data_IF_260567425149
#
_entry.id   IF_260567425149
#
_cell.length_a   1.000
_cell.length_b   1.000
_cell.length_c   1.000
_cell.angle_alpha   90.00
_cell.angle_beta   90.00
_cell.angle_gamma   90.00
#
_symmetry.space_group_name_H-M   'P 1'
#
loop_
_entity.id
_entity.type
_entity.pdbx_description
1 polymer ?
#
# COMPACT_ATOMS: atom_id res chain seq x y z
N UNK A 1 35.44 -19.42 18.93
CA UNK A 1 34.30 -19.55 19.53
C UNK A 1 33.71 -18.24 19.37
N UNK A 2 34.18 -16.72 18.95
CA UNK A 2 33.07 -16.02 18.94
C UNK A 2 33.13 -15.52 17.29
N UNK A 3 33.28 -16.07 16.40
CA UNK A 3 33.49 -16.10 15.26
C UNK A 3 32.04 -16.94 14.63
N UNK A 4 31.72 -18.32 15.69
CA UNK A 4 30.86 -18.94 15.54
C UNK A 4 29.64 -18.42 15.78
N UNK A 5 29.76 -18.08 17.11
CA UNK A 5 28.44 -16.78 17.76
C UNK A 5 28.22 -15.97 16.34
N UNK A 6 28.96 -14.89 15.63
CA UNK A 6 28.51 -13.94 15.25
C UNK A 6 28.07 -14.31 13.56
N UNK A 7 28.08 -15.79 13.15
CA UNK A 7 28.21 -16.45 12.09
C UNK A 7 26.37 -17.14 12.37
N UNK A 8 25.76 -17.73 13.35
CA UNK A 8 24.86 -17.76 13.41
C UNK A 8 24.11 -16.47 13.89
N UNK A 9 24.74 -15.67 14.22
CA UNK A 9 23.70 -14.38 14.67
C UNK A 9 23.36 -14.07 13.28
N UNK A 10 24.22 -13.66 12.66
CA UNK A 10 23.84 -13.81 10.94
C UNK A 10 23.40 -14.47 10.18
N UNK A 11 23.21 -15.80 10.52
CA UNK A 11 22.43 -16.22 9.54
C UNK A 11 20.99 -16.26 9.97
N UNK A 12 20.56 -16.19 11.16
CA UNK A 12 19.38 -16.05 12.25
C UNK A 12 18.65 -14.26 11.33
N UNK A 13 19.43 -13.40 11.30
CA UNK A 13 19.02 -12.26 10.40
C UNK A 13 18.67 -12.07 9.18
N UNK A 14 19.23 -13.16 8.38
CA UNK A 14 19.29 -12.92 7.10
C UNK A 14 18.02 -13.99 7.05
N UNK A 15 17.78 -15.17 7.67
CA UNK A 15 16.74 -16.60 7.93
C UNK A 15 15.47 -15.29 7.61
N UNK A 16 15.08 -14.38 9.28
CA UNK A 16 14.50 -13.73 9.43
C UNK A 16 13.64 -12.37 8.15
N UNK A 17 14.85 -11.52 7.68
CA UNK A 17 14.71 -10.72 6.78
C UNK A 17 14.11 -11.83 5.56
N UNK A 18 14.50 -12.40 5.02
CA UNK A 18 14.23 -13.70 3.80
C UNK A 18 12.38 -13.93 4.00
N UNK A 19 12.37 -14.60 5.37
CA UNK A 19 11.24 -14.71 5.38
C UNK A 19 9.66 -13.34 5.58
N UNK A 20 10.50 -12.35 5.08
CA UNK A 20 9.64 -11.63 5.35
C UNK A 20 9.60 -10.67 3.83
N UNK A 21 10.16 -11.56 3.26
CA UNK A 21 10.29 -10.93 1.39
C UNK A 21 8.95 -11.03 1.15
N UNK A 22 8.53 -10.43 0.08
CA UNK A 22 7.21 -10.55 -0.11
C UNK A 22 7.00 -11.63 -1.72
N UNK A 23 7.77 -12.15 -2.28
CA UNK A 23 8.37 -13.20 -2.88
C UNK A 23 8.25 -14.61 -2.36
N UNK A 24 8.72 -14.59 -0.97
CA UNK A 24 8.00 -15.78 0.17
C UNK A 24 7.05 -15.77 0.57
N UNK A 25 6.62 -14.90 1.08
CA UNK A 25 5.76 -14.32 2.45
C UNK A 25 3.67 -14.55 1.25
N UNK A 26 3.80 -13.38 0.54
CA UNK A 26 2.65 -13.55 -0.33
C UNK A 26 2.19 -14.72 -0.97
N UNK A 27 2.98 -15.59 -1.57
CA UNK A 27 2.42 -16.70 -2.69
C UNK A 27 1.61 -18.13 -1.82
N UNK A 28 1.85 -18.25 -0.87
CA UNK A 28 1.24 -19.15 0.23
C UNK A 28 -0.41 -18.37 0.74
N UNK A 29 -0.34 -16.93 0.39
CA UNK A 29 -1.78 -15.90 0.90
C UNK A 29 -2.56 -16.23 -0.37
N UNK A 30 -2.33 -15.38 -1.95
CA UNK A 30 -2.49 -15.76 -3.09
C UNK A 30 -3.16 -17.08 -3.38
N UNK A 31 -2.21 -18.30 -3.54
CA UNK A 31 -2.90 -19.30 -3.31
C UNK A 31 -4.49 -19.93 -2.94
N UNK A 32 -4.62 -19.17 -1.51
CA UNK A 32 -5.94 -19.64 -1.09
C UNK A 32 -7.11 -18.64 -1.72
N UNK A 33 -6.56 -17.46 -2.45
CA UNK A 33 -7.63 -16.78 -2.96
C UNK A 33 -8.47 -17.04 -4.34
N UNK A 34 -8.94 -17.51 -5.08
CA UNK A 34 -9.54 -18.07 -5.82
C UNK A 34 -9.77 -16.81 -7.40
N UNK A 35 -9.15 -16.20 -8.32
CA UNK A 35 -9.63 -15.48 -9.32
C UNK A 35 -11.07 -15.23 -9.20
N UNK A 36 -11.44 -14.03 -9.26
CA UNK A 36 -12.72 -13.57 -9.13
C UNK A 36 -13.36 -13.96 -10.74
N UNK A 37 -14.73 -13.95 -11.36
CA UNK A 37 -15.54 -14.03 -12.43
C UNK A 37 -15.39 -12.58 -13.15
N UNK A 38 -15.01 -11.66 -12.80
CA UNK A 38 -15.14 -10.16 -13.33
C UNK A 38 -13.42 -10.03 -12.87
N UNK A 39 -13.20 -8.29 -12.65
CA UNK A 39 -12.24 -8.24 -12.61
C UNK A 39 -10.90 -8.76 -11.26
N UNK A 40 -9.74 -8.72 -11.67
CA UNK A 40 -8.88 -8.65 -10.52
C UNK A 40 -8.20 -7.23 -10.63
N UNK A 41 -8.37 -6.19 -9.52
CA UNK A 41 -7.90 -4.76 -9.09
C UNK A 41 -6.52 -4.74 -8.10
N UNK A 42 -5.52 -4.77 -8.49
CA UNK A 42 -4.35 -4.44 -7.26
C UNK A 42 -4.21 -3.05 -7.21
N UNK A 43 -4.56 -2.60 -6.15
CA UNK A 43 -3.96 -1.35 -5.66
C UNK A 43 -3.86 -1.37 -4.13
N UNK A 44 -2.60 -0.28 -4.52
CA UNK A 44 -1.26 -0.22 -2.99
C UNK A 44 -0.68 0.76 -2.85
N UNK A 45 -0.24 0.60 -1.75
CA UNK A 45 0.73 1.96 -1.10
C UNK A 45 1.72 1.61 -0.25
N UNK A 46 3.00 1.94 -0.49
CA UNK A 46 4.25 1.59 0.90
C UNK A 46 5.71 1.33 0.19
N UNK A 47 6.16 1.13 1.36
CA UNK A 47 7.65 1.09 0.65
C UNK A 47 8.14 -0.31 0.26
N UNK A 48 7.26 -1.49 0.22
CA UNK A 48 7.42 -2.64 -0.35
C UNK A 48 6.31 -2.84 -1.27
N UNK A 49 5.76 -1.52 -1.70
CA UNK A 49 4.28 -1.85 -2.76
C UNK A 49 4.51 -2.16 -4.12
N UNK A 50 5.96 -1.69 -4.21
CA UNK A 50 6.44 -2.26 -6.08
C UNK A 50 6.81 -3.98 -6.03
N UNK A 51 7.80 -3.95 -4.84
CA UNK A 51 7.80 -5.37 -4.93
C UNK A 51 6.82 -7.09 -4.72
N UNK A 52 5.51 -5.99 -3.44
CA UNK A 52 4.49 -6.86 -3.54
C UNK A 52 3.76 -7.14 -4.80
N UNK A 53 3.64 -5.98 -5.78
CA UNK A 53 2.72 -6.35 -7.16
C UNK A 53 3.75 -6.66 -7.98
N UNK A 54 5.32 -7.01 -8.30
CA UNK A 54 6.02 -7.91 -8.87
C UNK A 54 5.50 -9.45 -8.49
N UNK A 55 5.49 -9.64 -7.32
CA UNK A 55 5.65 -10.73 -6.20
C UNK A 55 4.11 -11.56 -6.62
N UNK A 56 2.80 -10.38 -6.63
CA UNK A 56 1.26 -10.80 -7.08
C UNK A 56 1.78 -11.06 -8.77
N UNK A 57 1.68 -10.51 -9.47
CA UNK A 57 1.96 -10.75 -11.02
C UNK A 57 3.07 -12.43 -11.12
N UNK A 58 3.93 -12.56 -10.38
CA UNK A 58 4.21 -13.96 -10.44
C UNK A 58 3.70 -14.95 -10.20
N UNK A 59 2.66 -15.03 -9.01
CA UNK A 59 1.95 -16.06 -8.34
C UNK A 59 0.16 -15.69 -8.85
N UNK A 60 -0.04 -14.81 -9.34
CA UNK A 60 -1.35 -14.95 -9.62
C UNK A 60 -2.02 -15.72 -10.89
N UNK A 61 -2.93 -16.69 -10.46
CA UNK A 61 -3.72 -17.47 -11.48
C UNK A 61 -4.80 -16.67 -12.37
N UNK A 62 -4.46 -15.46 -12.76
CA UNK A 62 -5.69 -14.98 -13.85
C UNK A 62 -4.95 -13.60 -14.28
N UNK A 63 -6.13 -12.85 -15.12
CA UNK A 63 -5.38 -11.58 -15.54
C UNK A 63 -5.83 -10.52 -14.28
N UNK A 64 -5.14 -9.61 -14.15
CA UNK A 64 -4.85 -8.31 -13.16
C UNK A 64 -4.72 -7.26 -14.04
N UNK A 65 -5.03 -6.51 -13.53
CA UNK A 65 -4.94 -4.93 -13.83
C UNK A 65 -4.62 -4.16 -12.25
N UNK A 66 -3.60 -3.08 -12.63
CA UNK A 66 -3.44 -2.32 -10.98
C UNK A 66 -2.73 -1.54 -10.96
N UNK A 67 -2.52 -1.06 -9.99
CA UNK A 67 -1.48 0.94 -9.77
C UNK A 67 -1.33 0.67 -8.31
N UNK A 68 0.08 0.77 -8.38
CA UNK A 68 0.75 0.72 -6.51
C UNK A 68 1.67 1.82 -6.73
N UNK A 69 1.70 2.42 -5.28
CA UNK A 69 2.86 3.85 -4.91
C UNK A 69 3.94 2.93 -4.16
N UNK A 70 4.92 3.63 -4.63
CA UNK A 70 6.27 3.27 -3.66
C UNK A 70 7.12 4.88 -3.61
N UNK A 71 7.77 4.62 -2.99
CA UNK A 71 8.82 5.66 -2.68
C UNK A 71 9.62 6.14 -3.64
N UNK A 72 10.35 7.22 -4.51
CA UNK A 72 11.40 7.00 -5.47
C UNK A 72 12.49 6.23 -5.21
N UNK A 73 12.80 5.44 -6.30
CA UNK A 73 14.23 5.02 -6.60
C UNK A 73 13.93 3.47 -5.89
N UNK A 74 12.50 3.13 -5.57
CA UNK A 74 12.00 1.94 -5.25
C UNK A 74 11.02 1.25 -6.25
N UNK A 75 11.08 1.54 -7.22
CA UNK A 75 9.95 1.02 -8.27
C UNK A 75 10.72 -0.55 -8.56
N UNK A 76 9.73 -1.32 -9.22
CA UNK A 76 9.70 -2.64 -9.43
C UNK A 76 9.32 -2.83 -11.23
N UNK A 77 10.02 -3.73 -11.80
CA UNK A 77 9.64 -4.16 -13.28
C UNK A 77 8.03 -4.75 -12.94
N UNK A 78 6.85 -4.37 -13.27
CA UNK A 78 5.52 -5.07 -13.46
C UNK A 78 5.21 -5.02 -15.23
N UNK A 79 4.19 -5.51 -15.78
CA UNK A 79 3.78 -6.30 -16.83
C UNK A 79 2.31 -5.11 -17.19
N UNK A 80 1.76 -5.53 -15.50
CA UNK A 80 0.34 -5.34 -15.69
C UNK A 80 -0.27 -4.67 -14.57
N UNK A 81 0.23 -4.07 -13.58
CA UNK A 81 0.34 -3.12 -12.52
C UNK A 81 0.97 -2.26 -12.92
N UNK A 82 0.70 -0.79 -13.03
CA UNK A 82 1.54 0.25 -12.94
C UNK A 82 2.39 0.44 -11.76
N UNK A 83 3.39 0.62 -11.53
CA UNK A 83 4.37 0.85 -10.41
C UNK A 83 4.57 2.71 -10.34
N UNK A 84 3.75 3.77 -9.48
CA UNK A 84 4.31 4.54 -9.24
C UNK A 84 4.89 5.41 -8.37
N UNK A 85 6.17 6.54 -8.18
CA UNK A 85 7.21 6.39 -7.11
C UNK A 85 6.54 7.82 -6.91
N UNK A 86 6.09 8.36 -5.24
CA UNK A 86 5.89 9.55 -4.44
C UNK A 86 7.06 9.53 -3.49
N UNK A 87 6.54 10.63 -2.72
CA UNK A 87 7.22 11.57 -1.79
C UNK A 87 7.00 10.73 -0.23
N UNK A 88 7.71 10.47 0.27
CA UNK A 88 7.98 9.48 2.03
C UNK A 88 9.11 10.27 2.53
N UNK A 89 9.01 11.28 4.04
CA UNK A 89 7.92 10.64 4.62
C UNK A 89 7.06 12.49 4.95
N UNK A 90 7.30 13.24 3.69
CA UNK A 90 6.26 13.96 3.72
C UNK A 90 5.41 13.76 2.21
N UNK A 91 4.19 13.48 2.44
CA UNK A 91 3.82 13.48 1.34
C UNK A 91 3.74 14.73 -0.07
N UNK A 92 3.62 14.59 -1.44
CA UNK A 92 3.83 15.41 -2.55
C UNK A 92 2.54 15.02 -3.34
N UNK A 93 2.37 16.27 -4.41
CA UNK A 93 1.54 16.08 -5.67
C UNK A 93 1.73 14.52 -6.54
N UNK A 94 2.17 13.84 -6.19
CA UNK A 94 2.62 12.71 -7.14
C UNK A 94 1.72 11.60 -6.39
N UNK A 95 1.84 11.96 -4.85
CA UNK A 95 1.20 10.62 -4.23
C UNK A 95 -0.49 11.10 -3.77
N UNK A 96 -0.84 12.54 -4.08
CA UNK A 96 -1.88 12.89 -4.17
C UNK A 96 -2.47 12.74 -5.67
N UNK A 97 -1.88 13.15 -6.32
CA UNK A 97 -2.54 12.05 -8.06
C UNK A 97 -2.90 10.82 -8.03
N UNK A 98 -1.93 9.43 -7.55
CA UNK A 98 -1.98 8.60 -7.62
C UNK A 98 -3.09 8.18 -6.94
N UNK A 99 -3.01 8.73 -5.60
CA UNK A 99 -4.19 8.05 -4.69
C UNK A 99 -5.75 8.58 -4.87
N UNK A 100 -5.68 9.54 -5.94
CA UNK A 100 -6.66 9.80 -6.57
C UNK A 100 -7.23 8.58 -7.43
N UNK A 101 -6.36 8.25 -8.60
CA UNK A 101 -6.04 7.47 -9.49
C UNK A 101 -6.46 5.99 -8.76
N UNK A 102 -6.01 5.56 -7.78
CA UNK A 102 -6.36 4.53 -6.89
C UNK A 102 -8.00 4.97 -6.56
N UNK A 103 -8.72 5.47 -6.14
CA UNK A 103 -9.83 5.62 -5.65
C UNK A 103 -10.68 5.61 -6.99
N UNK A 104 -10.29 5.85 -7.91
CA UNK A 104 -10.92 5.75 -9.16
C UNK A 104 -10.65 4.26 -9.92
N UNK A 105 -9.88 3.58 -9.81
CA UNK A 105 -9.81 2.08 -10.09
C UNK A 105 -11.06 1.33 -9.35
N UNK A 106 -10.99 1.52 -7.93
CA UNK A 106 -11.52 0.91 -7.26
C UNK A 106 -13.30 1.48 -7.09
N UNK A 107 -13.85 2.36 -7.88
CA UNK A 107 -15.06 2.53 -7.85
C UNK A 107 -15.90 2.06 -9.37
N UNK A 108 -17.17 1.93 -8.98
CA UNK A 108 -18.04 1.07 -10.13
C UNK A 108 -17.57 -0.22 -9.80
N UNK A 109 -17.13 -1.27 -9.38
CA UNK A 109 -16.65 -2.64 -9.47
C UNK A 109 -18.36 -3.10 -8.69
N UNK A 110 -18.37 -4.37 -9.29
CA UNK A 110 -19.13 -5.41 -8.71
C UNK A 110 -19.18 -6.29 -7.92
N UNK A 111 -19.98 -7.08 -7.09
CA UNK A 111 -19.47 -8.56 -6.60
C UNK A 111 -18.74 -9.68 -6.88
N UNK A 112 -18.93 -9.41 -8.61
CA UNK A 112 -18.18 -10.58 -9.01
C UNK A 112 -16.42 -9.61 -9.24
N UNK A 113 -16.16 -8.85 -8.89
CA UNK A 113 -15.07 -8.36 -8.85
C UNK A 113 -14.11 -8.45 -7.73
N UNK A 114 -12.97 -8.29 -7.13
CA UNK A 114 -11.69 -8.42 -6.16
C UNK A 114 -10.75 -7.28 -6.60
N UNK A 115 -10.46 -6.59 -5.21
CA UNK A 115 -9.48 -5.60 -5.04
C UNK A 115 -8.41 -6.22 -4.40
N UNK A 116 -7.11 -6.32 -4.52
CA UNK A 116 -6.03 -6.99 -3.64
C UNK A 116 -5.65 -5.63 -3.38
N UNK A 117 -5.52 -5.47 -2.27
CA UNK A 117 -4.95 -4.03 -1.62
C UNK A 117 -3.71 -4.49 -0.79
N UNK A 118 -2.52 -3.88 -1.67
CA UNK A 118 -1.38 -4.15 -1.13
C UNK A 118 -0.63 -3.12 -0.23
N UNK A 119 -0.09 -3.47 0.93
CA UNK A 119 -0.63 -2.66 1.86
C UNK A 119 1.15 -2.40 2.82
N UNK A 120 1.71 -1.68 2.79
CA UNK A 120 3.01 -1.90 3.66
C UNK A 120 3.09 -0.24 4.28
N UNK A 121 4.37 -0.28 5.29
CA UNK A 121 4.86 0.91 5.70
C UNK A 121 5.20 2.09 4.75
N UNK A 122 4.97 3.11 5.39
CA UNK A 122 4.69 4.54 4.69
C UNK A 122 3.75 5.01 3.58
N UNK A 123 2.48 4.10 3.36
CA UNK A 123 1.40 3.89 2.45
C UNK A 123 1.00 5.31 2.72
N UNK A 124 0.67 5.81 4.30
CA UNK A 124 0.20 7.48 4.55
C UNK A 124 0.63 8.52 3.91
N UNK A 125 1.89 8.55 3.86
CA UNK A 125 2.56 9.64 3.39
C UNK A 125 2.24 9.41 1.39
N UNK A 126 2.51 8.18 0.84
CA UNK A 126 2.55 7.87 -0.28
C UNK A 126 1.30 7.88 -1.20
N UNK A 127 0.11 8.04 -0.63
CA UNK A 127 -0.91 7.34 -0.74
C UNK A 127 -1.79 8.78 -0.12
N UNK A 128 -1.82 9.86 -0.09
CA UNK A 128 -2.15 10.94 0.58
C UNK A 128 -3.56 11.91 -0.23
N UNK A 129 -4.79 11.46 -0.39
CA UNK A 129 -5.46 11.92 -0.64
C UNK A 129 -6.26 12.95 0.62
N UNK A 130 -6.38 14.27 0.41
CA UNK A 130 -7.38 15.09 1.05
C UNK A 130 -8.85 14.72 1.18
N UNK A 131 -9.64 14.98 2.03
CA UNK A 131 -10.69 15.42 2.06
C UNK A 131 -11.20 16.57 1.36
N UNK A 132 -12.40 16.44 0.50
CA UNK A 132 -13.57 17.18 0.17
C UNK A 132 -13.05 18.71 1.14
N UNK A 133 -12.93 19.79 0.63
CA UNK A 133 -12.43 21.21 1.23
C UNK A 133 -11.07 21.59 1.65
N UNK A 134 -10.39 20.51 1.60
CA UNK A 134 -8.63 20.59 2.65
C UNK A 134 -8.10 19.78 1.39
N UNK A 135 -7.02 21.25 1.50
CA UNK A 135 -5.60 21.09 0.65
C UNK A 135 -4.69 20.35 1.14
N UNK A 136 -3.42 19.70 0.09
CA UNK A 136 -2.65 18.97 0.35
C UNK A 136 -1.82 19.48 1.43
N UNK A 137 -1.86 21.13 1.29
CA UNK A 137 -0.91 21.93 2.38
C UNK A 137 -1.49 22.14 3.35
N UNK A 138 -2.79 22.44 3.42
CA UNK A 138 -3.57 22.12 5.05
C UNK A 138 -2.75 20.60 5.74
N UNK A 139 -3.42 19.91 5.24
CA UNK A 139 -3.68 18.51 5.53
C UNK A 139 -1.76 17.83 5.62
N UNK A 140 -0.52 18.58 5.20
CA UNK A 140 0.70 18.17 6.05
C UNK A 140 0.97 19.22 7.05
N UNK A 141 -0.07 20.86 7.09
CA UNK A 141 0.41 21.67 8.35
C UNK A 141 -0.34 20.92 9.20
N UNK A 142 -1.11 20.23 9.24
CA UNK A 142 -2.01 19.61 10.45
C UNK A 142 -1.14 18.52 11.10
N UNK A 143 -0.69 17.43 9.98
CA UNK A 143 -0.05 16.65 10.56
C UNK A 143 1.30 17.05 11.39
N UNK A 144 2.26 18.32 10.94
CA UNK A 144 3.13 18.89 11.68
C UNK A 144 2.64 19.39 13.29
N UNK A 145 1.65 19.71 12.93
CA UNK A 145 1.17 20.41 14.16
C UNK A 145 1.19 19.07 15.08
N UNK A 146 0.36 18.52 14.95
CA UNK A 146 -0.14 16.85 15.29
C UNK A 146 1.58 16.23 16.12
N UNK A 147 2.39 16.13 15.51
CA UNK A 147 3.57 16.09 15.49
C UNK A 147 4.06 16.62 16.68
N UNK A 148 4.45 17.71 17.17
CA UNK A 148 4.54 18.65 17.93
C UNK A 148 3.80 18.82 19.22
N UNK A 149 2.56 18.12 19.41
CA UNK A 149 1.49 18.73 20.03
C UNK A 149 1.66 17.53 21.44
N UNK A 150 2.96 16.43 20.87
CA UNK A 150 2.58 15.12 21.77
C UNK A 150 1.89 14.40 21.84
N UNK A 151 1.37 13.66 20.79
CA UNK A 151 -0.02 13.35 20.84
C UNK A 151 0.46 11.84 20.32
N UNK A 152 -0.48 11.07 20.81
CA UNK A 152 0.18 9.73 20.45
C UNK A 152 -0.40 9.53 18.58
N UNK A 153 -0.07 8.02 18.51
CA UNK A 153 -0.14 7.54 17.28
C UNK A 153 -1.52 7.58 17.02
N UNK A 154 -2.68 6.62 17.93
CA UNK A 154 -3.73 6.31 17.56
C UNK A 154 -4.68 7.79 17.29
N UNK A 155 -4.22 8.95 18.55
CA UNK A 155 -4.88 9.93 18.47
C UNK A 155 -4.65 11.05 17.19
N UNK A 156 -3.26 10.89 17.06
CA UNK A 156 -2.56 10.95 14.86
C UNK A 156 -3.92 10.94 14.02
N UNK A 157 -3.81 9.01 13.99
CA UNK A 157 -4.80 8.72 12.72
C UNK A 157 -6.32 8.71 12.91
N UNK A 158 -6.90 9.16 14.65
CA UNK A 158 -7.75 9.74 14.90
C UNK A 158 -8.33 11.15 13.93
N UNK A 159 -7.46 12.06 14.07
CA UNK A 159 -7.66 13.28 13.25
C UNK A 159 -7.11 13.03 11.82
N UNK A 160 -5.95 11.96 11.32
CA UNK A 160 -6.09 12.24 9.82
C UNK A 160 -6.89 11.61 8.99
N UNK A 161 -7.65 10.70 9.87
CA UNK A 161 -8.51 9.56 9.00
C UNK A 161 -9.30 10.72 8.54
N UNK A 162 -9.95 11.66 9.43
CA UNK A 162 -11.07 12.60 8.95
C UNK A 162 -11.00 13.69 8.08
N UNK A 163 -9.69 13.57 7.80
CA UNK A 163 -8.95 14.94 6.89
C UNK A 163 -8.89 14.09 5.41
N UNK A 164 -9.03 12.30 5.17
CA UNK A 164 -9.00 11.98 4.18
C UNK A 164 -9.99 11.33 3.65
N UNK A 165 -10.06 11.39 2.03
CA UNK A 165 -11.00 10.82 1.61
C UNK A 165 -10.78 9.21 1.34
N UNK A 166 -9.45 8.41 1.56
CA UNK A 166 -9.52 7.25 1.57
C UNK A 166 -9.14 6.64 2.52
N UNK A 167 -8.86 7.35 3.84
CA UNK A 167 -8.34 6.45 4.86
C UNK A 167 -9.53 6.48 5.73
N UNK A 168 -9.42 5.55 6.68
CA UNK A 168 -10.74 5.13 7.55
C UNK A 168 -11.07 3.91 6.78
N UNK A 169 -11.08 2.92 6.35
CA UNK A 169 -11.93 1.86 5.56
C UNK A 169 -12.47 2.57 4.11
N UNK A 170 -12.44 3.87 3.94
CA UNK A 170 -13.12 4.61 2.85
C UNK A 170 -13.14 4.56 1.53
N UNK A 171 -11.41 3.90 1.30
CA UNK A 171 -10.89 2.89 -0.06
C UNK A 171 -11.78 1.53 0.00
N UNK A 172 -11.91 1.23 0.78
CA UNK A 172 -12.75 -0.18 1.14
C UNK A 172 -14.33 -0.28 0.96
N UNK A 173 -14.79 0.87 1.17
CA UNK A 173 -15.44 1.38 1.32
C UNK A 173 -16.26 1.78 -0.47
N UNK A 174 -15.03 2.22 -1.14
CA UNK A 174 -15.23 2.50 -2.20
C UNK A 174 -15.42 1.75 -3.39
N UNK A 175 -14.77 0.24 -3.11
CA UNK A 175 -14.62 -0.80 -3.94
C UNK A 175 -16.00 -1.55 -3.47
N UNK A 176 -16.73 -1.20 -2.69
CA UNK A 176 -18.08 -2.42 -2.72
C UNK A 176 -19.00 -2.27 -3.92
N UNK A 177 -19.66 -3.27 -4.23
CA UNK A 177 -19.75 -3.97 -3.40
C UNK A 177 -18.67 -5.64 -3.96
N UNK A 178 -17.72 -5.00 -4.44
CA UNK A 178 -16.21 -5.93 -4.71
C UNK A 178 -15.52 -5.96 -2.93
N UNK A 179 -15.23 -7.43 -3.08
CA UNK A 179 -14.45 -8.16 -2.17
C UNK A 179 -13.34 -7.06 -1.99
N UNK A 180 -12.58 -6.98 -1.05
CA UNK A 180 -11.12 -5.97 -0.95
C UNK A 180 -10.59 -7.27 0.28
N UNK A 181 -9.46 -7.71 -0.58
CA UNK A 181 -8.64 -8.57 0.05
C UNK A 181 -6.93 -7.73 0.77
#
# INVERSE_FOLDING_TARGET
MSDDCRTLLRAMFDAAVAAASPTVCLPPYLAKIAPPKGRTIVVGAGKAAASMAAAVEAHWQGPLEGLVVTRYEHGAPTKHIEVIEASHPVPDAAGREEAKRILQKVQGLSQDDLVLALISGGGSALMALPAEGVTLEEKQAVNKALLKSGANISEMNCVRKHLSAIKGGRLARAAAPAQVV
#
